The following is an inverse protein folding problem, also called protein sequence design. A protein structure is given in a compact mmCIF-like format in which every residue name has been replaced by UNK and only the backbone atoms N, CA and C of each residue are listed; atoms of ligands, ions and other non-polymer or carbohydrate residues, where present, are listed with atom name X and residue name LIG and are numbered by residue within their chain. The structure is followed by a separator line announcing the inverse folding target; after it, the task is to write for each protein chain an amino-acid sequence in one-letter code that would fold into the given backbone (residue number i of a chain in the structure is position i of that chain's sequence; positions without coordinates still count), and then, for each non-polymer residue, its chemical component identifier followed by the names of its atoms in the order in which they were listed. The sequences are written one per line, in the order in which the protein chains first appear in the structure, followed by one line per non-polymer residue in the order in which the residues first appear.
data_IF_559107674975
#
_entry.id   IF_559107674975
#
_cell.length_a   1.000
_cell.length_b   1.000
_cell.length_c   1.000
_cell.angle_alpha   90.00
_cell.angle_beta   90.00
_cell.angle_gamma   90.00
#
_symmetry.space_group_name_H-M   'P 1'
#
loop_
_entity.id
_entity.type
_entity.pdbx_description
1 polymer ?
#
# COMPACT_ATOMS: atom_id res chain seq x y z
N UNK A 1 -3.14 4.45 -1.55
CA UNK A 1 -3.18 5.21 -0.27
C UNK A 1 -3.39 6.70 0.37
N UNK A 2 -4.24 7.17 1.15
CA UNK A 2 -4.60 8.17 0.95
C UNK A 2 -5.41 8.66 2.13
N UNK A 3 -4.82 10.09 2.50
CA UNK A 3 -5.63 9.90 4.00
C UNK A 3 -7.12 11.21 3.99
N UNK A 4 -7.75 11.52 3.04
CA UNK A 4 -8.76 11.88 2.34
C UNK A 4 -8.78 13.54 2.68
N UNK A 5 -7.66 13.93 2.84
CA UNK A 5 -7.49 15.46 2.77
C UNK A 5 -6.76 16.46 1.92
N UNK A 6 -7.75 16.65 1.07
CA UNK A 6 -7.60 17.94 -0.11
C UNK A 6 -7.49 19.43 0.39
N UNK A 7 -6.18 19.62 1.04
CA UNK A 7 -5.54 20.86 1.39
C UNK A 7 -4.89 21.11 0.04
N UNK A 8 -5.78 22.45 -0.73
CA UNK A 8 -5.40 22.68 -1.76
C UNK A 8 -3.92 23.23 -1.63
N UNK A 9 -3.44 22.55 -2.21
CA UNK A 9 -1.93 23.11 -2.07
C UNK A 9 -1.21 22.58 -3.28
N UNK A 10 -1.54 22.74 -4.47
CA UNK A 10 -1.08 22.48 -6.02
C UNK A 10 -1.16 21.05 -6.42
N UNK A 11 -0.98 20.82 -7.86
CA UNK A 11 -0.60 19.87 -8.91
C UNK A 11 -1.20 18.80 -8.66
N UNK A 12 -1.70 17.84 -7.24
CA UNK A 12 -2.68 16.75 -7.00
C UNK A 12 -3.67 17.22 -5.97
N UNK A 13 -4.25 18.34 -6.55
CA UNK A 13 -5.18 18.95 -5.47
C UNK A 13 -6.83 18.43 -5.38
N UNK A 14 -6.73 16.86 -5.90
CA UNK A 14 -8.14 16.00 -6.72
C UNK A 14 -7.82 15.30 -6.15
N UNK A 15 -6.49 14.31 -5.44
CA UNK A 15 -6.47 12.73 -5.26
C UNK A 15 -6.31 12.42 -3.84
N UNK A 16 -5.94 13.59 -2.73
CA UNK A 16 -5.39 13.64 -1.42
C UNK A 16 -4.03 13.59 -1.16
N UNK A 17 -3.19 13.67 -0.18
CA UNK A 17 -2.11 13.05 0.25
C UNK A 17 -1.60 11.88 0.10
N UNK A 18 -0.92 11.39 -0.49
CA UNK A 18 0.08 10.04 0.31
C UNK A 18 0.51 10.15 1.55
N UNK A 19 -0.33 8.95 2.31
CA UNK A 19 -0.23 8.66 3.68
C UNK A 19 0.59 7.45 4.07
N UNK A 20 1.33 7.08 5.22
CA UNK A 20 1.94 6.22 5.40
C UNK A 20 0.39 5.03 5.84
N UNK A 21 1.57 3.83 5.55
CA UNK A 21 0.59 2.32 5.56
C UNK A 21 -0.22 1.88 7.16
N UNK A 22 0.29 3.08 8.05
CA UNK A 22 -0.55 2.76 9.63
C UNK A 22 -0.89 3.75 10.21
N UNK A 23 -1.02 5.48 8.97
CA UNK A 23 -1.65 6.41 9.03
C UNK A 23 -3.28 5.94 9.85
N UNK A 24 -3.47 6.57 11.00
CA UNK A 24 -4.79 5.98 11.39
C UNK A 24 -6.28 7.14 10.86
N UNK A 25 -5.57 7.93 9.90
CA UNK A 25 -6.64 8.67 9.24
C UNK A 25 -6.79 8.37 7.84
N UNK A 26 -5.55 7.06 7.53
CA UNK A 26 -5.69 6.40 6.19
C UNK A 26 -6.85 5.80 5.87
N UNK A 27 -7.63 5.98 4.53
CA UNK A 27 -9.00 5.89 4.42
C UNK A 27 -9.43 4.33 3.26
N UNK A 28 -7.75 4.19 2.83
CA UNK A 28 -7.70 2.54 2.01
C UNK A 28 -7.12 1.94 2.88
N UNK A 29 -7.97 0.47 3.33
CA UNK A 29 -7.60 -0.52 3.45
C UNK A 29 -6.63 -1.39 2.57
N UNK A 30 -5.81 -1.33 2.59
CA UNK A 30 -4.40 -1.33 1.81
C UNK A 30 -4.79 -3.28 1.77
N UNK A 31 -5.06 -3.94 2.40
CA UNK A 31 -4.95 -5.53 2.36
C UNK A 31 -6.17 -5.81 1.61
N UNK A 32 -7.42 -5.29 2.41
CA UNK A 32 -8.85 -5.39 1.16
C UNK A 32 -8.49 -4.71 -0.43
N UNK A 33 -7.91 -3.65 -0.11
CA UNK A 33 -7.89 -3.19 -1.78
C UNK A 33 -6.71 -4.23 -2.95
N UNK A 34 -5.97 -4.77 -1.74
CA UNK A 34 -5.20 -5.09 -3.03
C UNK A 34 -5.85 -6.77 -3.80
N UNK A 35 -6.72 -7.29 -2.71
CA UNK A 35 -7.51 -8.14 -3.19
C UNK A 35 -8.05 -8.54 -4.42
N UNK A 36 -8.49 -6.84 -4.99
CA UNK A 36 -9.08 -6.77 -6.34
C UNK A 36 -8.48 -6.83 -7.24
N UNK A 37 -7.22 -6.23 -7.07
CA UNK A 37 -5.61 -6.09 -8.39
C UNK A 37 -5.38 -7.79 -8.23
N UNK A 38 -5.12 -8.16 -7.15
CA UNK A 38 -4.44 -9.45 -7.23
C UNK A 38 -5.23 -10.70 -7.49
N UNK A 39 -6.73 -10.48 -7.83
CA UNK A 39 -7.39 -11.55 -8.32
C UNK A 39 -7.23 -12.08 -9.32
N UNK A 40 -7.03 -13.86 -9.45
CA UNK A 40 -6.59 -14.92 -10.41
C UNK A 40 -5.18 -14.71 -10.74
N UNK A 41 -4.30 -14.33 -9.32
CA UNK A 41 -2.79 -13.75 -9.82
C UNK A 41 -1.79 -14.84 -10.13
N UNK A 42 -2.17 -15.99 -9.63
CA UNK A 42 -1.65 -17.26 -10.23
C UNK A 42 -1.66 -17.85 -11.49
N UNK A 43 -2.84 -17.69 -11.97
CA UNK A 43 -3.23 -17.86 -13.29
C UNK A 43 -2.74 -16.81 -14.38
N UNK A 44 -2.61 -15.55 -14.05
CA UNK A 44 -2.30 -14.02 -14.33
C UNK A 44 -0.70 -14.06 -14.42
N UNK A 45 0.22 -15.20 -13.59
CA UNK A 45 1.52 -15.22 -13.80
C UNK A 45 2.11 -14.21 -12.81
N UNK A 46 1.34 -13.34 -12.03
CA UNK A 46 2.20 -12.45 -11.29
C UNK A 46 3.08 -13.04 -9.90
N UNK A 47 4.19 -12.50 -9.91
CA UNK A 47 5.42 -13.40 -9.37
C UNK A 47 5.84 -12.11 -8.11
N UNK A 48 5.71 -10.97 -8.06
CA UNK A 48 6.31 -9.90 -7.34
C UNK A 48 4.91 -8.71 -7.00
N UNK A 49 5.11 -8.34 -5.90
CA UNK A 49 4.47 -6.97 -5.37
C UNK A 49 5.09 -6.19 -4.77
N UNK A 50 5.30 -5.18 -5.12
CA UNK A 50 5.89 -3.92 -4.76
C UNK A 50 5.78 -2.91 -4.66
N UNK A 51 6.08 -2.09 -3.43
CA UNK A 51 5.59 -1.11 -2.70
C UNK A 51 6.25 0.03 -3.55
N UNK A 52 5.56 1.24 -3.79
CA UNK A 52 6.28 2.09 -4.56
C UNK A 52 5.79 3.50 -3.53
N UNK A 53 6.98 3.67 -3.10
CA UNK A 53 7.61 5.11 -2.13
C UNK A 53 8.42 6.13 -2.95
N UNK A 54 8.21 6.47 -3.79
CA UNK A 54 8.38 7.79 -4.76
C UNK A 54 8.24 8.69 -4.54
N UNK A 55 6.76 8.68 -3.87
CA UNK A 55 5.65 10.14 -3.45
C UNK A 55 6.25 10.46 -1.96
N UNK A 56 7.12 10.00 -1.55
CA UNK A 56 7.94 10.14 0.65
C UNK A 56 8.52 11.19 0.46
N UNK A 57 9.03 11.83 0.95
CA UNK A 57 10.39 12.66 1.43
C UNK A 57 11.43 11.84 1.78
N UNK A 58 12.97 11.92 1.70
CA UNK A 58 14.15 10.77 2.03
C UNK A 58 13.76 10.45 3.54
N UNK A 59 13.33 12.00 4.23
CA UNK A 59 13.56 11.71 5.85
C UNK A 59 12.51 10.33 6.06
N UNK A 60 11.36 10.09 5.49
CA UNK A 60 10.30 9.24 5.96
C UNK A 60 11.16 7.92 5.35
N UNK A 61 11.64 7.78 4.42
CA UNK A 61 12.43 6.92 3.74
C UNK A 61 13.67 6.71 4.33
N UNK A 62 13.67 7.10 5.31
CA UNK A 62 15.59 6.70 5.56
C UNK A 62 15.29 6.14 7.45
N UNK A 63 13.91 6.55 7.66
CA UNK A 63 13.40 6.11 8.93
C UNK A 63 13.21 4.64 8.79
N UNK A 64 13.60 3.40 9.83
CA UNK A 64 13.72 1.59 9.32
C UNK A 64 12.18 1.61 9.87
N UNK A 65 11.41 2.17 10.79
CA UNK A 65 9.90 2.20 11.18
C UNK A 65 9.20 2.15 9.85
N UNK A 66 9.27 3.09 9.05
CA UNK A 66 8.35 2.80 7.67
C UNK A 66 8.64 1.76 6.84
N UNK A 67 9.85 1.20 6.50
CA UNK A 67 9.88 0.18 6.25
C UNK A 67 9.40 -1.66 6.96
N UNK A 68 9.45 -1.46 7.63
CA UNK A 68 8.70 -2.75 9.49
C UNK A 68 7.47 -2.34 8.86
N UNK A 69 6.56 -1.28 8.95
CA UNK A 69 4.99 -1.09 8.79
C UNK A 69 4.57 -1.49 7.28
N UNK A 70 5.58 -1.15 6.15
CA UNK A 70 5.29 -1.02 4.92
C UNK A 70 5.22 -3.16 4.71
N UNK A 71 6.53 -3.65 5.25
CA UNK A 71 6.62 -4.98 5.61
C UNK A 71 5.95 -5.88 6.34
N UNK A 72 5.38 -5.50 7.13
CA UNK A 72 4.24 -5.98 7.60
C UNK A 72 2.94 -6.14 6.63
N UNK A 73 2.58 -4.87 6.78
CA UNK A 73 1.54 -4.76 5.14
C UNK A 73 1.21 -5.29 4.40
N UNK A 74 3.00 -5.72 3.63
CA UNK A 74 2.74 -6.30 2.48
C UNK A 74 2.67 -7.61 2.93
N UNK A 75 3.01 -8.31 4.05
CA UNK A 75 3.47 -9.70 4.41
C UNK A 75 1.81 -10.35 4.71
N UNK A 76 0.62 -9.05 5.06
CA UNK A 76 -0.67 -9.61 5.28
C UNK A 76 -1.43 -9.46 3.92
N UNK A 77 -1.19 -9.09 2.56
CA UNK A 77 -1.65 -8.68 1.77
C UNK A 77 -1.36 -10.13 0.85
N UNK A 78 0.08 -10.56 0.80
CA UNK A 78 0.60 -11.96 0.28
C UNK A 78 0.07 -13.16 1.37
N UNK A 79 -0.47 -12.99 2.48
CA UNK A 79 -0.98 -14.14 3.24
C UNK A 79 -2.35 -13.91 3.20
N UNK A 80 -3.24 -13.10 2.93
CA UNK A 80 -4.66 -13.03 2.31
C UNK A 80 -5.00 -13.31 1.12
N UNK A 81 -4.18 -13.15 0.13
CA UNK A 81 -4.66 -13.04 -1.31
C UNK A 81 -3.49 -13.59 -2.34
N UNK A 82 -2.07 -14.18 -1.80
CA UNK A 82 -1.02 -14.91 -2.67
C UNK A 82 -1.14 -16.36 -1.81
N UNK A 83 -1.51 -16.33 -0.69
CA UNK A 83 -1.06 -17.79 -0.54
C UNK A 83 -2.39 -18.79 -1.29
N UNK A 84 -1.57 -19.73 -1.81
CA UNK A 84 -2.48 -20.97 -2.36
C UNK A 84 -2.93 -21.31 -1.45
N UNK A 85 -4.75 -21.31 -1.54
CA UNK A 85 -4.62 -22.42 -0.98
C UNK A 85 -4.12 -24.22 -1.13
N UNK A 86 -3.16 -24.82 0.28
CA UNK A 86 -3.31 -26.21 0.18
C UNK A 86 -3.68 -26.85 -0.07
N UNK A 87 -3.82 -27.89 -1.63
CA UNK A 87 -4.68 -28.45 -1.73
C UNK A 87 -4.42 -29.72 -0.69
#
# INVERSE_FOLDING_TARGET
QNDGEVHGAGSHDKTGKHCPADDPNGKLDIVKCSGYWLKDAEKRGIKHICWDGCMFPNATLEDPHTWNTILDTMIKVRDTHCASQTA
#
